data_IF_524277397383
#
_entry.id   IF_524277397383
#
_cell.length_a   1.000
_cell.length_b   1.000
_cell.length_c   1.000
_cell.angle_alpha   90.00
_cell.angle_beta   90.00
_cell.angle_gamma   90.00
#
_symmetry.space_group_name_H-M   'P 1'
#
loop_
_entity.id
_entity.type
_entity.pdbx_description
1 polymer ?
#
# COMPACT_ATOMS: atom_id res chain seq x y z
N UNK A 1 2.94 6.44 5.85
CA UNK A 1 4.15 5.70 4.68
C UNK A 1 3.52 4.59 4.30
N UNK A 2 2.91 4.73 3.02
CA UNK A 2 2.54 3.41 2.58
C UNK A 2 3.51 2.35 1.43
N UNK A 3 3.95 1.42 1.73
CA UNK A 3 4.49 0.21 1.17
C UNK A 3 3.86 -0.10 0.16
N UNK A 4 4.47 -0.24 -0.98
CA UNK A 4 3.53 -1.07 -2.30
C UNK A 4 2.81 -0.13 -3.06
N UNK A 5 3.05 1.44 -3.08
CA UNK A 5 2.20 2.17 -3.03
C UNK A 5 1.36 2.22 -5.15
N UNK A 6 2.47 1.53 -5.58
CA UNK A 6 1.89 0.91 -7.35
C UNK A 6 0.95 -0.11 -7.69
N UNK A 7 0.53 -1.07 -6.45
CA UNK A 7 0.02 -2.12 -6.36
C UNK A 7 -1.75 -1.71 -6.15
N UNK A 8 -2.77 -2.39 -6.33
CA UNK A 8 -4.22 -2.23 -6.40
C UNK A 8 -4.47 -1.49 -4.66
N UNK A 9 -3.68 -2.44 -3.81
CA UNK A 9 -3.87 -2.27 -2.21
C UNK A 9 -2.93 -1.13 -1.69
N UNK A 10 -1.45 -0.93 -2.24
CA UNK A 10 -1.02 0.29 -1.64
C UNK A 10 -1.58 1.61 -2.23
N UNK A 11 -2.44 1.41 -3.35
CA UNK A 11 -2.81 3.05 -4.45
C UNK A 11 -4.38 3.05 -3.59
N UNK A 12 -4.85 1.80 -2.87
CA UNK A 12 -6.21 2.68 -1.81
C UNK A 12 -5.45 2.95 -0.94
N UNK A 13 -4.48 2.60 -0.25
CA UNK A 13 -4.05 3.25 0.98
C UNK A 13 -3.49 4.99 0.40
N UNK A 14 -2.91 5.15 -0.47
CA UNK A 14 -2.81 7.05 -0.93
C UNK A 14 -3.73 7.66 -0.95
N UNK A 15 -4.80 6.66 -1.65
CA UNK A 15 -6.27 7.66 -1.99
C UNK A 15 -7.12 7.79 -0.61
N UNK A 16 -7.20 6.46 0.36
CA UNK A 16 -7.75 7.02 1.59
C UNK A 16 -6.94 7.54 2.44
N UNK A 17 -5.82 7.22 2.56
CA UNK A 17 -4.76 8.46 3.17
C UNK A 17 -4.81 10.12 2.99
N UNK A 18 -5.25 10.23 1.68
CA UNK A 18 -5.48 11.58 1.12
C UNK A 18 -6.78 12.11 1.31
N UNK A 19 -7.92 11.52 1.50
CA UNK A 19 -9.32 11.94 1.82
C UNK A 19 -9.30 11.60 3.15
N UNK A 20 -8.35 10.98 4.15
CA UNK A 20 -8.40 11.33 5.77
C UNK A 20 -7.35 12.59 5.94
N UNK A 21 -7.07 13.13 5.19
CA UNK A 21 -5.97 14.22 5.65
C UNK A 21 -4.53 14.02 5.59
N UNK A 22 -4.19 12.99 6.04
CA UNK A 22 -2.71 12.71 5.80
C UNK A 22 -1.61 12.78 4.81
N UNK A 23 -0.45 13.23 5.25
CA UNK A 23 0.42 13.23 4.53
C UNK A 23 0.94 11.79 3.75
N UNK A 24 0.74 11.39 2.88
CA UNK A 24 0.98 10.51 2.76
C UNK A 24 2.35 10.73 1.48
N UNK A 25 3.31 9.28 2.57
CA UNK A 25 4.44 9.30 1.93
C UNK A 25 4.29 7.72 0.83
N UNK A 26 4.69 7.35 -0.08
CA UNK A 26 4.65 6.47 -0.97
C UNK A 26 5.48 5.71 -1.43
N UNK A 27 5.74 4.47 -1.33
CA UNK A 27 6.92 3.65 -1.89
C UNK A 27 6.75 2.37 -3.05
N UNK A 28 7.15 2.61 -3.92
CA UNK A 28 7.36 1.71 -4.65
C UNK A 28 8.91 0.83 -5.29
N UNK A 29 8.60 0.23 -6.11
CA UNK A 29 10.20 -0.45 -6.93
C UNK A 29 10.22 0.15 -8.60
N UNK A 30 9.43 1.35 -9.14
CA UNK A 30 9.90 1.55 -10.46
C UNK A 30 9.23 3.45 -10.38
N UNK A 31 9.79 4.01 -10.74
CA UNK A 31 9.77 5.38 -10.68
C UNK A 31 8.86 5.91 -11.71
N UNK A 32 8.96 5.03 -12.54
CA UNK A 32 7.51 5.48 -13.51
C UNK A 32 6.07 5.19 -13.43
N UNK A 33 5.94 4.24 -12.37
CA UNK A 33 5.05 3.55 -11.88
C UNK A 33 4.74 4.63 -10.56
N UNK A 34 6.12 5.37 -9.63
CA UNK A 34 5.89 6.22 -8.57
C UNK A 34 5.23 7.38 -9.15
N UNK A 35 5.15 8.00 -10.35
CA UNK A 35 4.82 8.83 -11.16
C UNK A 35 2.98 8.94 -11.07
N UNK A 36 2.53 7.64 -11.46
CA UNK A 36 1.03 7.53 -11.42
C UNK A 36 0.54 7.86 -9.76
N UNK A 37 1.62 7.17 -8.70
CA UNK A 37 0.95 7.11 -7.59
C UNK A 37 0.94 8.72 -7.35
N UNK A 38 2.33 10.00 -7.85
CA UNK A 38 2.30 11.01 -7.41
C UNK A 38 1.50 12.12 -7.80
N UNK A 39 0.64 11.61 -8.67
CA UNK A 39 -0.35 12.37 -9.51
C UNK A 39 -1.63 12.21 -8.54
N UNK A 40 -1.76 10.91 -8.05
CA UNK A 40 -2.89 10.55 -7.13
C UNK A 40 -2.71 11.55 -6.20
N UNK A 41 -2.19 12.15 -6.06
CA UNK A 41 -1.87 13.07 -4.41
C UNK A 41 -1.10 12.44 -3.29
N UNK A 42 -0.04 11.34 -3.64
CA UNK A 42 0.52 11.32 -2.22
C UNK A 42 1.66 12.44 -2.56
N UNK A 43 1.90 12.44 -1.55
CA UNK A 43 2.74 13.99 -1.12
C UNK A 43 3.88 13.72 -1.27
N UNK A 44 4.96 12.43 -1.24
CA UNK A 44 6.18 12.37 -1.51
C UNK A 44 6.61 11.00 -2.43
N UNK A 45 6.99 10.40 -3.24
CA UNK A 45 6.84 9.21 -3.50
C UNK A 45 9.21 8.60 -3.19
N UNK A 46 8.99 7.34 -3.30
CA UNK A 46 10.33 7.32 -2.85
C UNK A 46 10.96 5.70 -3.31
N UNK A 47 11.41 5.15 -4.73
CA UNK A 47 11.85 4.39 -5.01
C UNK A 47 12.40 3.66 -4.59
N UNK A 48 12.09 2.49 -3.58
CA UNK A 48 12.84 1.34 -2.88
C UNK A 48 13.61 0.27 -3.40
N UNK A 49 13.88 0.70 -4.70
CA UNK A 49 14.69 -1.00 -4.88
C UNK A 49 16.23 -0.12 -5.27
N UNK A 50 16.95 -0.79 -4.69
CA UNK A 50 18.48 -0.76 -4.53
C UNK A 50 19.51 -1.04 -5.99
N UNK A 51 20.29 -0.59 -5.91
CA UNK A 51 21.04 -0.99 -7.27
C UNK A 51 21.85 -2.24 -7.61
N UNK A 52 21.81 -2.99 -6.26
CA UNK A 52 21.61 -4.57 -6.41
C UNK A 52 20.05 -5.37 -6.78
N UNK A 53 19.02 -4.59 -6.45
CA UNK A 53 17.85 -5.18 -7.00
C UNK A 53 17.09 -5.71 -5.77
N UNK A 54 17.88 -5.39 -4.70
CA UNK A 54 17.23 -5.38 -3.08
C UNK A 54 15.75 -4.22 -2.59
N UNK A 55 15.51 -4.72 -1.66
CA UNK A 55 14.27 -3.27 -1.43
C UNK A 55 14.53 -2.84 -0.14
N UNK A 56 14.59 -1.71 -0.23
CA UNK A 56 15.68 -0.50 1.33
C UNK A 56 16.25 0.79 0.62
N UNK A 57 16.16 1.52 1.67
CA UNK A 57 16.89 2.92 1.29
C UNK A 57 15.69 3.73 1.27
N UNK A 58 14.70 3.79 1.93
CA UNK A 58 13.57 4.42 2.09
C UNK A 58 13.82 5.60 3.39
N UNK A 59 14.75 4.42 4.57
CA UNK A 59 14.66 5.23 5.98
C UNK A 59 15.50 6.56 6.35
N UNK A 60 16.26 6.92 5.44
CA UNK A 60 16.89 8.12 5.60
C UNK A 60 16.49 9.32 5.11
N UNK A 61 15.43 9.22 3.92
CA UNK A 61 14.55 9.61 2.87
C UNK A 61 12.59 10.38 4.18
N UNK A 62 12.56 9.04 4.62
CA UNK A 62 11.36 8.96 5.28
C UNK A 62 11.84 9.67 6.55
N UNK A 63 12.50 9.86 7.21
CA UNK A 63 13.32 10.84 8.54
C UNK A 63 13.77 12.07 8.13
N UNK A 64 14.14 12.28 6.79
CA UNK A 64 14.08 13.88 6.21
C UNK A 64 13.00 14.12 6.39
N UNK A 65 12.15 14.00 5.46
CA UNK A 65 10.57 14.31 5.16
C UNK A 65 10.22 14.51 6.58
N UNK A 66 10.52 14.02 7.46
CA UNK A 66 9.66 14.36 8.82
C UNK A 66 10.43 15.10 10.03
N UNK A 67 11.86 15.76 9.71
CA UNK A 67 12.53 16.56 10.62
C UNK A 67 12.76 15.60 11.68
N UNK A 68 13.21 14.40 11.18
CA UNK A 68 13.53 12.92 12.11
C UNK A 68 12.84 12.88 12.87
N UNK A 69 11.39 12.54 12.67
CA UNK A 69 10.46 11.82 13.69
C UNK A 69 10.05 10.79 13.15
N UNK A 70 9.94 10.57 11.92
CA UNK A 70 9.53 9.32 11.00
C UNK A 70 8.32 8.95 10.98
N UNK A 71 7.34 7.92 10.56
CA UNK A 71 6.09 8.04 9.88
C UNK A 71 5.48 7.50 11.30
N UNK A 72 4.55 8.26 11.42
CA UNK A 72 3.49 7.81 12.41
C UNK A 72 2.42 6.58 12.29
N UNK A 73 1.91 6.89 11.16
CA UNK A 73 1.62 5.19 10.23
C UNK A 73 2.21 4.79 9.44
N UNK A 74 2.63 3.30 9.35
CA UNK A 74 3.07 2.57 8.21
C UNK A 74 2.04 1.30 7.91
N UNK A 75 1.71 1.87 6.75
CA UNK A 75 0.61 0.56 5.76
C UNK A 75 2.06 -0.36 5.05
N UNK A 76 2.06 -1.73 5.69
CA UNK A 76 3.05 -2.86 4.98
C UNK A 76 2.16 -4.10 4.22
N UNK A 77 1.77 -4.24 3.21
CA UNK A 77 1.80 -5.22 2.44
C UNK A 77 3.05 -5.86 1.57
N UNK A 78 4.09 -5.77 1.60
CA UNK A 78 5.42 -6.11 1.50
C UNK A 78 5.90 -6.71 2.58
N UNK A 79 6.59 -6.64 3.83
CA UNK A 79 6.73 -7.56 4.87
C UNK A 79 8.35 -7.31 4.45
N UNK A 80 9.28 -8.36 4.86
CA UNK A 80 10.42 -8.71 4.93
C UNK A 80 11.33 -7.77 5.40
N UNK A 81 12.62 -6.91 4.30
CA UNK A 81 13.05 -6.28 4.48
C UNK A 81 12.53 -4.53 4.64
N UNK A 82 11.70 -4.37 3.54
CA UNK A 82 11.21 -3.05 3.79
C UNK A 82 10.23 -2.90 5.62
N UNK A 83 9.85 -4.28 5.72
CA UNK A 83 9.11 -4.29 7.29
C UNK A 83 10.51 -3.56 8.36
N UNK A 84 11.79 -4.71 8.40
CA UNK A 84 12.99 -4.52 8.71
C UNK A 84 13.32 -3.28 8.83
N UNK A 85 13.45 -2.07 7.46
CA UNK A 85 13.56 -0.95 7.40
C UNK A 85 12.90 0.19 8.04
N UNK A 86 11.56 -0.15 8.03
CA UNK A 86 10.43 0.24 8.70
C UNK A 86 10.43 0.73 10.20
N UNK A 87 10.88 -0.23 11.09
CA UNK A 87 11.06 -0.27 12.41
C UNK A 87 12.11 0.59 12.58
N UNK A 88 13.05 1.12 11.83
CA UNK A 88 14.18 2.20 12.09
C UNK A 88 13.20 3.28 11.41
N UNK A 89 12.54 4.00 10.51
CA UNK A 89 11.72 4.81 10.24
C UNK A 89 10.63 5.18 10.90
N UNK A 90 9.40 4.57 11.74
CA UNK A 90 8.88 4.88 12.07
C UNK A 90 8.96 5.75 13.47
N UNK A 91 7.63 6.52 13.42
CA UNK A 91 7.77 7.87 14.82
C UNK A 91 7.73 7.06 15.97
N UNK A 92 8.03 7.52 17.11
CA UNK A 92 7.53 6.97 18.64
C UNK A 92 6.06 7.00 18.63
N UNK A 93 5.62 6.00 19.48
CA UNK A 93 4.19 6.01 19.54
C UNK A 93 3.68 5.77 18.50
N UNK A 94 3.97 5.41 17.13
CA UNK A 94 3.51 5.44 15.98
C UNK A 94 3.03 3.48 15.48
N UNK A 95 2.39 2.96 14.42
CA UNK A 95 1.65 2.39 13.92
C UNK A 95 1.93 1.32 12.85
N UNK A 96 2.46 0.14 12.71
CA UNK A 96 2.92 -0.30 11.84
C UNK A 96 1.52 -1.35 11.32
N UNK A 97 0.90 -1.04 10.45
CA UNK A 97 -0.29 -2.17 9.82
C UNK A 97 0.59 -3.11 8.97
N UNK A 98 0.58 -3.78 9.58
CA UNK A 98 0.88 -5.60 8.82
C UNK A 98 -0.52 -6.19 7.67
N UNK A 99 -0.33 -5.85 6.72
CA UNK A 99 -1.29 -6.22 5.66
C UNK A 99 -1.25 -7.60 4.83
N UNK A 100 0.65 -7.89 4.70
CA UNK A 100 0.67 -8.61 4.07
C UNK A 100 2.21 -8.95 3.35
N UNK A 101 2.37 -9.96 2.71
CA UNK A 101 3.92 -10.61 2.31
C UNK A 101 4.54 -10.90 1.20
N UNK A 102 4.37 -9.36 0.43
CA UNK A 102 4.31 -9.52 -1.44
C UNK A 102 6.01 -9.86 -1.35
N UNK A 103 6.92 -9.88 -0.58
CA UNK A 103 8.30 -9.92 -0.81
C UNK A 103 8.66 -11.28 -0.36
N UNK A 104 7.60 -11.96 0.12
CA UNK A 104 8.19 -13.80 0.22
C UNK A 104 8.26 -13.51 1.40
N UNK A 105 9.56 -13.15 2.32
CA UNK A 105 9.38 -13.23 3.60
C UNK A 105 8.68 -12.85 4.84
N UNK A 106 8.36 -13.53 5.76
CA UNK A 106 7.76 -12.55 7.15
C UNK A 106 8.69 -12.48 7.78
N UNK A 107 8.47 -10.53 8.14
CA UNK A 107 9.42 -9.99 9.25
C UNK A 107 9.27 -10.61 10.18
N UNK A 108 10.35 -10.53 11.23
CA UNK A 108 10.15 -10.61 12.74
C UNK A 108 10.42 -9.35 13.03
N UNK A 109 9.25 -8.97 13.98
CA UNK A 109 8.75 -7.89 15.20
C UNK A 109 10.33 -7.83 16.08
N UNK A 110 11.43 -7.02 15.97
CA UNK A 110 12.27 -7.04 17.38
C UNK A 110 11.52 -6.35 18.15
N UNK A 111 10.86 -7.04 19.30
CA UNK A 111 10.31 -6.93 20.42
C UNK A 111 11.06 -5.07 21.33
N UNK A 112 12.61 -5.12 21.45
CA UNK A 112 13.03 -4.62 22.30
C UNK A 112 12.99 -3.12 21.42
N UNK A 113 12.69 -2.95 20.04
CA UNK A 113 12.62 -1.62 19.48
C UNK A 113 11.04 -1.18 19.69
N UNK A 114 10.22 -2.08 19.39
CA UNK A 114 8.21 -1.86 20.50
C UNK A 114 8.68 -1.04 21.70
N UNK A 115 8.88 -2.14 22.47
CA UNK A 115 9.30 -1.05 23.67
C UNK A 115 9.78 0.29 23.90
N UNK A 116 10.90 0.64 22.96
CA UNK A 116 11.31 1.08 23.22
C UNK A 116 11.37 2.55 22.57
N UNK A 117 10.74 2.11 21.36
CA UNK A 117 9.37 3.40 20.77
C UNK A 117 8.27 3.22 20.99
N UNK A 118 8.02 2.73 21.90
CA UNK A 118 6.21 2.54 22.30
C UNK A 118 5.51 2.12 21.04
N UNK A 119 5.56 1.69 20.19
CA UNK A 119 5.09 1.38 18.74
C UNK A 119 4.13 -0.05 19.17
N UNK A 120 3.02 0.08 18.30
CA UNK A 120 2.41 -0.67 17.78
C UNK A 120 2.99 -1.54 16.77
N UNK A 121 2.28 -3.10 16.27
CA UNK A 121 2.26 -3.66 15.11
C UNK A 121 1.11 -4.57 15.26
N UNK A 122 0.33 -4.16 14.16
CA UNK A 122 -0.86 -4.33 14.39
C UNK A 122 -1.17 -5.15 12.80
N UNK A 123 -1.73 -6.32 13.27
CA UNK A 123 -2.32 -7.37 11.77
C UNK A 123 -3.68 -6.65 11.49
N UNK A 124 -3.64 -6.49 10.11
CA UNK A 124 -4.91 -5.87 9.24
C UNK A 124 -5.73 -7.11 8.69
N UNK A 125 -6.08 -7.51 8.85
CA UNK A 125 -6.94 -8.72 7.60
C UNK A 125 -8.60 -8.64 7.47
N UNK A 126 -8.73 -7.60 6.59
CA UNK A 126 -10.26 -7.06 6.06
C UNK A 126 -11.30 -7.68 5.72
N UNK A 127 -11.12 -9.02 4.88
CA UNK A 127 -11.50 -9.93 4.92
C UNK A 127 -12.05 -11.12 5.81
N UNK A 128 -11.48 -10.98 6.84
CA UNK A 128 -11.54 -11.61 8.56
C UNK A 128 -12.24 -10.51 9.17
N UNK A 129 -11.59 -9.30 9.15
CA UNK A 129 -12.58 -8.81 10.25
C UNK A 129 -14.44 -8.17 9.86
N UNK A 130 -14.66 -8.45 8.33
CA UNK A 130 -15.96 -8.16 8.21
C UNK A 130 -16.73 -9.88 8.56
N UNK A 131 -16.00 -10.78 8.63
CA UNK A 131 -16.21 -12.06 8.99
C UNK A 131 -16.90 -12.18 10.48
N UNK A 132 -16.09 -11.86 11.38
CA UNK A 132 -15.62 -11.84 12.65
C UNK A 132 -17.03 -10.42 13.52
N UNK A 133 -16.92 -9.53 12.34
CA UNK A 133 -17.80 -8.27 12.95
C UNK A 133 -18.66 -7.82 11.82
N UNK A 134 -19.74 -8.91 11.61
CA UNK A 134 -20.56 -8.31 9.64
C UNK A 134 -21.35 -7.02 10.08
N UNK A 135 -21.27 -6.39 11.00
CA UNK A 135 -22.44 -5.22 11.30
C UNK A 135 -21.22 -4.42 10.84
N UNK A 136 -20.20 -4.15 11.49
CA UNK A 136 -18.75 -3.23 11.05
C UNK A 136 -18.54 -3.38 10.01
N UNK A 137 -18.74 -4.82 9.55
CA UNK A 137 -17.94 -5.12 7.74
C UNK A 137 -18.92 -4.60 7.18
N UNK A 138 -20.01 -4.42 7.24
CA UNK A 138 -21.31 -4.10 6.12
C UNK A 138 -20.95 -2.65 6.54
N UNK A 139 -21.25 -1.92 7.00
CA UNK A 139 -20.69 -0.96 7.36
C UNK A 139 -19.63 0.20 6.86
N UNK A 140 -18.59 -0.30 6.84
CA UNK A 140 -16.98 -0.57 5.87
C UNK A 140 -17.52 -0.33 4.47
N UNK A 141 -17.98 -1.53 4.13
CA UNK A 141 -18.27 -1.86 2.69
C UNK A 141 -18.96 -0.24 2.31
N UNK A 142 -20.65 -0.29 3.00
CA UNK A 142 -21.13 0.75 2.58
C UNK A 142 -20.70 2.02 2.17
N UNK A 143 -19.95 2.54 3.05
CA UNK A 143 -18.71 3.53 3.22
C UNK A 143 -17.93 3.68 2.13
N UNK A 144 -17.12 2.41 1.62
CA UNK A 144 -16.30 2.23 0.50
C UNK A 144 -17.53 2.87 -0.52
N UNK A 145 -18.56 2.12 -0.75
CA UNK A 145 -19.41 2.36 -2.09
C UNK A 145 -19.35 3.85 -2.09
N UNK A 146 -20.15 4.45 -0.73
CA UNK A 146 -20.76 6.06 -0.89
C UNK A 146 -19.41 7.16 -1.32
N UNK A 147 -18.21 6.68 -0.79
CA UNK A 147 -17.07 7.27 -1.25
C UNK A 147 -16.86 7.11 -2.76
N UNK A 148 -16.93 6.21 -3.53
CA UNK A 148 -16.94 5.81 -5.09
C UNK A 148 -17.73 6.76 -5.64
N UNK A 149 -19.18 6.20 -5.23
CA UNK A 149 -20.52 6.89 -5.63
C UNK A 149 -19.98 8.40 -5.68
N UNK A 150 -19.77 9.26 -5.07
CA UNK A 150 -19.17 10.67 -4.86
C UNK A 150 -17.72 10.78 -5.50
N UNK A 151 -17.31 9.89 -6.12
CA UNK A 151 -15.55 10.34 -6.93
C UNK A 151 -14.80 10.64 -5.67
N UNK A 152 -14.74 10.26 -4.32
CA UNK A 152 -13.73 10.68 -3.55
C UNK A 152 -12.86 9.81 -3.43
N UNK A 153 -13.31 8.38 -3.76
CA UNK A 153 -12.09 7.13 -4.56
C UNK A 153 -12.22 6.84 -5.66
N UNK A 154 -11.31 6.14 -6.43
CA UNK A 154 -11.63 5.42 -7.52
C UNK A 154 -10.44 4.53 -7.82
N UNK A 155 -10.40 3.04 -8.25
CA UNK A 155 -9.36 2.26 -8.08
C UNK A 155 -8.96 2.56 -9.84
N UNK A 156 -7.54 2.95 -9.38
CA UNK A 156 -6.69 3.24 -10.79
C UNK A 156 -6.72 1.82 -11.65
N UNK A 157 -7.51 1.77 -12.71
CA UNK A 157 -7.04 0.53 -13.82
C UNK A 157 -6.36 0.71 -14.98
N UNK A 158 -5.28 0.18 -14.87
CA UNK A 158 -3.99 0.15 -16.08
C UNK A 158 -4.15 -0.29 -17.27
N UNK A 159 -4.90 -2.16 -16.83
CA UNK A 159 -5.41 -2.49 -17.84
C UNK A 159 -6.47 -3.71 -18.06
N UNK A 160 -7.33 -3.00 -19.09
CA UNK A 160 -8.59 -3.81 -19.45
C UNK A 160 -8.36 -4.95 -20.66
N UNK A 161 -9.09 -6.20 -20.49
CA UNK A 161 -8.75 -7.08 -21.08
C UNK A 161 -9.98 -7.94 -21.06
N UNK A 162 -10.62 -8.46 -22.26
CA UNK A 162 -11.82 -9.06 -22.60
C UNK A 162 -11.57 -10.61 -21.88
N UNK A 163 -12.48 -11.42 -21.49
CA UNK A 163 -12.59 -12.67 -21.42
C UNK A 163 -11.62 -13.21 -21.28
N UNK A 164 -11.36 -13.34 -22.85
CA UNK A 164 -11.10 -14.35 -23.77
C UNK A 164 -9.01 -14.27 -23.35
N UNK A 165 -8.91 -13.01 -23.16
CA UNK A 165 -7.83 -12.77 -22.39
C UNK A 165 -7.35 -12.67 -21.05
N UNK A 166 -8.18 -13.56 -20.17
CA UNK A 166 -7.73 -13.22 -18.53
C UNK A 166 -6.41 -14.01 -18.20
N UNK A 167 -5.54 -14.83 -19.02
CA UNK A 167 -4.24 -15.28 -18.80
C UNK A 167 -3.33 -14.02 -19.04
N UNK A 168 -3.75 -13.44 -19.97
CA UNK A 168 -2.63 -12.23 -20.60
C UNK A 168 -2.35 -11.53 -19.07
N UNK A 169 -4.10 -11.24 -18.84
CA UNK A 169 -4.04 -10.16 -17.48
C UNK A 169 -3.39 -10.85 -16.03
N UNK A 170 -3.42 -12.19 -16.07
CA UNK A 170 -2.70 -12.60 -14.70
C UNK A 170 -0.98 -12.72 -15.29
N UNK A 171 -0.58 -13.00 -16.09
CA UNK A 171 1.04 -12.54 -16.92
C UNK A 171 1.09 -11.63 -16.51
N UNK A 172 0.37 -10.19 -16.66
CA UNK A 172 0.95 -8.74 -16.77
C UNK A 172 1.20 -8.75 -15.62
N UNK A 173 0.35 -9.20 -14.11
CA UNK A 173 0.69 -9.29 -12.70
C UNK A 173 2.24 -9.66 -12.22
N UNK A 174 2.65 -11.10 -13.08
CA UNK A 174 3.39 -11.89 -12.40
C UNK A 174 4.87 -11.26 -13.20
N UNK A 175 4.96 -10.10 -14.48
CA UNK A 175 5.47 -9.92 -14.53
C UNK A 175 6.06 -8.13 -14.09
N UNK A 176 4.82 -7.75 -13.26
CA UNK A 176 4.95 -6.58 -12.33
C UNK A 176 4.40 -5.49 -13.43
N UNK A 177 3.65 -5.39 -14.56
CA UNK A 177 3.64 -4.03 -15.25
C UNK A 177 2.51 -3.62 -15.25
N UNK A 178 1.83 -3.93 -14.19
CA UNK A 178 -0.01 -3.56 -13.74
C UNK A 178 0.64 -2.17 -12.69
N UNK A 179 -0.07 -1.40 -12.77
CA UNK A 179 -0.49 -0.41 -11.93
C UNK A 179 -2.12 -0.51 -11.33
N UNK A 180 -2.05 -0.31 -10.00
CA UNK A 180 -3.11 -0.21 -9.89
C UNK A 180 -3.75 -1.79 -9.72
N UNK A 181 -4.39 -1.55 -11.14
CA UNK A 181 -5.52 -2.71 -11.12
C UNK A 181 -5.38 -3.11 -12.48
N UNK A 182 -5.80 -4.42 -12.87
CA UNK A 182 -6.15 -4.66 -14.08
C UNK A 182 -7.09 -5.47 -13.67
N UNK A 183 -8.18 -5.16 -15.18
CA UNK A 183 -9.39 -5.77 -15.01
C UNK A 183 -9.76 -6.80 -16.23
N UNK A 184 -10.52 -7.84 -16.27
CA UNK A 184 -11.29 -8.60 -17.06
C UNK A 184 -12.77 -8.10 -17.66
N UNK A 185 -13.14 -7.71 -18.82
CA UNK A 185 -14.23 -7.20 -19.05
C UNK A 185 -14.91 -8.42 -19.65
N UNK A 186 -16.50 -8.20 -19.47
CA UNK A 186 -17.48 -9.58 -19.82
C UNK A 186 -18.34 -8.46 -20.92
N UNK A 187 -18.27 -9.69 -21.99
CA UNK A 187 -19.72 -8.91 -23.11
C UNK A 187 -19.47 -7.85 -23.92
N UNK A 188 -18.23 -7.18 -23.68
CA UNK A 188 -18.03 -6.02 -24.91
C UNK A 188 -18.23 -4.41 -23.94
N UNK A 189 -18.35 -5.00 -22.59
CA UNK A 189 -17.84 -3.48 -21.40
C UNK A 189 -16.78 -2.92 -21.98
N UNK A 190 -17.08 -1.77 -22.77
CA UNK A 190 -15.61 -1.17 -22.27
C UNK A 190 -15.58 -0.46 -20.96
N UNK A 191 -14.52 -0.57 -20.62
CA UNK A 191 -13.69 0.08 -19.48
C UNK A 191 -12.92 1.31 -19.49
#
# INVERSE_FOLDING_TARGET
LVHGATGGVGMAAVDLGQYFGARVFATGGSDKKLEVVKSRGAFETINYTLADGSLGGFKEKVKSLTLGKGADVIYDPVGGDVFDESMRCINWGGRILTIGFTSGRWPLAPVNLILIKQISVIGVRAGEYGRQDPVRGKENTDEIHRLAEEGLISPHVSHALPLERAIDAMRLLERREVIGKAVVTMNGYEA
#
